data_IF_648518351357
#
_entry.id   IF_648518351357
#
_cell.length_a   1.000
_cell.length_b   1.000
_cell.length_c   1.000
_cell.angle_alpha   90.00
_cell.angle_beta   90.00
_cell.angle_gamma   90.00
#
_symmetry.space_group_name_H-M   'P 1'
#
loop_
_entity.id
_entity.type
_entity.pdbx_description
1 polymer ?
#
# COMPACT_ATOMS: atom_id res chain seq x y z
N UNK A 1 -12.50 15.99 -29.81
CA UNK A 1 -11.33 16.18 -29.72
C UNK A 1 -11.25 14.65 -29.46
N UNK A 2 -10.45 13.60 -30.20
CA UNK A 2 -10.82 12.31 -30.09
C UNK A 2 -10.25 11.91 -28.73
N UNK A 3 -11.52 10.47 -28.15
CA UNK A 3 -10.89 10.23 -26.73
C UNK A 3 -10.19 8.75 -27.36
N UNK A 4 -9.03 8.91 -27.07
CA UNK A 4 -7.97 7.81 -27.38
C UNK A 4 -8.13 6.86 -25.85
N UNK A 5 -9.16 5.90 -25.96
CA UNK A 5 -9.50 5.01 -25.36
C UNK A 5 -8.59 3.52 -25.45
N UNK A 6 -7.35 3.62 -25.02
CA UNK A 6 -6.17 2.93 -25.12
C UNK A 6 -6.79 1.72 -24.28
N UNK A 7 -7.10 0.27 -24.67
CA UNK A 7 -7.41 -0.46 -23.94
C UNK A 7 -5.97 -1.16 -23.15
N UNK A 8 -6.39 -0.92 -21.77
CA UNK A 8 -5.25 -0.91 -20.96
C UNK A 8 -4.89 -2.41 -21.46
N UNK A 9 -3.74 -2.94 -21.35
CA UNK A 9 -3.22 -4.41 -21.77
C UNK A 9 -3.43 -4.69 -20.27
N UNK A 10 -4.40 -6.14 -20.49
CA UNK A 10 -4.62 -7.03 -19.09
C UNK A 10 -3.61 -6.99 -17.80
N UNK A 11 -2.30 -7.69 -18.33
CA UNK A 11 -1.26 -7.42 -17.57
C UNK A 11 -0.70 -5.68 -16.57
N UNK A 12 -1.20 -4.55 -17.17
CA UNK A 12 -1.16 -3.48 -16.90
C UNK A 12 -2.31 -3.17 -15.71
N UNK A 13 -3.36 -4.02 -16.66
CA UNK A 13 -4.73 -4.02 -14.97
C UNK A 13 -4.29 -4.71 -14.27
N UNK A 14 -3.70 -5.98 -14.24
CA UNK A 14 -3.35 -6.54 -12.81
C UNK A 14 -2.33 -5.61 -12.40
N UNK A 15 -1.45 -4.96 -13.02
CA UNK A 15 -0.08 -4.54 -12.14
C UNK A 15 -0.74 -3.18 -11.35
N UNK A 16 -1.45 -2.38 -11.96
CA UNK A 16 -2.45 -1.29 -11.22
C UNK A 16 -2.83 -1.65 -10.24
N UNK A 17 -3.35 -2.66 -10.16
CA UNK A 17 -4.52 -3.36 -8.83
C UNK A 17 -3.80 -3.72 -8.19
N UNK A 18 -2.43 -5.32 -7.95
CA UNK A 18 -1.52 -4.95 -7.35
C UNK A 18 -0.79 -4.21 -6.86
N UNK A 19 -0.60 -3.30 -7.09
CA UNK A 19 0.30 -2.03 -6.93
C UNK A 19 -0.99 -1.18 -5.87
N UNK A 20 -2.02 -0.92 -6.38
CA UNK A 20 -3.05 -0.35 -5.35
C UNK A 20 -2.74 -1.17 -3.88
N UNK A 21 -3.15 -2.31 -3.96
CA UNK A 21 -3.21 -3.11 -2.56
C UNK A 21 -1.48 -3.06 -1.93
N UNK A 22 -0.25 -3.25 -2.59
CA UNK A 22 0.52 -3.02 -1.88
C UNK A 22 0.63 -1.31 -1.15
N UNK A 23 0.56 -0.31 -1.48
CA UNK A 23 0.20 0.82 -1.02
C UNK A 23 -1.12 1.23 -0.14
N UNK A 24 -2.36 0.24 -0.34
CA UNK A 24 -3.07 -0.12 0.78
C UNK A 24 -2.37 -0.73 2.17
N UNK A 25 -1.50 -1.50 1.85
CA UNK A 25 -0.70 -2.43 3.02
C UNK A 25 0.38 -1.54 3.13
N UNK A 26 1.18 -0.35 3.10
CA UNK A 26 2.18 0.17 3.42
C UNK A 26 1.61 1.48 4.14
N UNK A 27 2.22 0.68 5.64
CA UNK A 27 1.37 1.33 6.61
C UNK A 27 1.90 2.84 6.68
N UNK A 28 3.22 2.95 6.54
CA UNK A 28 3.50 4.69 6.34
C UNK A 28 2.41 5.35 5.56
N UNK A 29 1.78 4.75 4.90
CA UNK A 29 1.48 5.50 3.23
C UNK A 29 -0.18 5.58 4.42
N UNK A 30 -0.62 4.72 4.38
CA UNK A 30 -1.97 4.40 5.27
C UNK A 30 -2.14 5.85 6.29
N UNK A 31 -1.07 5.51 7.13
CA UNK A 31 -0.77 6.88 8.22
C UNK A 31 -1.00 8.50 7.48
N UNK A 32 -0.16 8.28 6.67
CA UNK A 32 0.07 9.91 6.22
C UNK A 32 -1.33 10.01 5.22
N UNK A 33 -1.93 9.54 4.67
CA UNK A 33 -3.01 9.70 4.11
C UNK A 33 -4.20 10.19 5.98
N UNK A 34 -4.75 9.20 6.56
CA UNK A 34 -5.29 9.18 7.48
C UNK A 34 -5.46 10.45 8.17
N UNK A 35 -3.81 10.63 8.62
CA UNK A 35 -3.29 11.89 9.59
C UNK A 35 -2.95 13.04 8.56
N UNK A 36 -3.91 13.44 7.47
CA UNK A 36 -3.76 14.34 6.00
C UNK A 36 -2.62 14.81 6.15
N UNK A 37 -1.53 14.27 6.21
CA UNK A 37 -0.04 14.69 6.30
C UNK A 37 0.58 15.38 4.70
N UNK A 38 -0.53 14.66 3.87
CA UNK A 38 -0.38 15.49 2.49
C UNK A 38 -1.51 16.39 2.21
N UNK A 39 -2.57 16.99 3.13
CA UNK A 39 -3.37 18.25 3.20
C UNK A 39 -4.62 16.99 2.92
N UNK A 40 -5.84 17.63 2.63
CA UNK A 40 -7.13 17.52 2.32
C UNK A 40 -7.23 16.82 1.36
N UNK A 41 -6.14 16.61 0.30
CA UNK A 41 -6.38 15.78 -1.16
C UNK A 41 -4.93 14.77 -0.93
N UNK A 42 -4.83 14.33 0.28
CA UNK A 42 -3.90 13.26 0.38
C UNK A 42 -3.89 11.57 -0.11
N UNK A 43 -5.58 11.44 0.19
CA UNK A 43 -6.27 10.48 -0.62
C UNK A 43 -5.77 10.61 -2.09
N UNK A 44 -6.17 11.29 -2.79
CA UNK A 44 -6.31 11.96 -4.32
C UNK A 44 -4.58 11.55 -4.69
N UNK A 45 -3.21 12.16 -3.42
CA UNK A 45 -2.19 11.93 -3.88
C UNK A 45 -1.97 10.54 -3.41
N UNK A 46 -2.06 9.33 -3.13
CA UNK A 46 -2.74 7.92 -2.90
C UNK A 46 -2.36 7.50 -4.16
N UNK A 47 -3.80 8.11 -4.54
CA UNK A 47 -4.10 7.36 -5.81
C UNK A 47 -3.22 8.03 -7.37
N UNK A 48 -3.04 9.33 -7.52
CA UNK A 48 -1.85 9.68 -7.98
C UNK A 48 -0.32 8.81 -8.29
N UNK A 49 0.08 8.47 -6.78
CA UNK A 49 1.29 7.54 -6.56
C UNK A 49 1.04 6.54 -7.33
N UNK A 50 0.08 5.72 -7.70
CA UNK A 50 -0.23 4.65 -8.02
C UNK A 50 0.37 4.48 -9.46
N UNK A 51 -0.36 5.55 -10.20
CA UNK A 51 -0.09 6.27 -11.26
C UNK A 51 1.24 6.06 -11.96
N UNK A 52 2.07 7.03 -11.27
CA UNK A 52 3.22 7.48 -11.44
C UNK A 52 4.17 6.45 -11.41
N UNK A 53 3.98 5.50 -10.14
CA UNK A 53 5.01 3.92 -10.39
C UNK A 53 4.38 3.41 -11.63
N UNK A 54 2.99 3.15 -11.87
CA UNK A 54 2.48 2.66 -13.24
C UNK A 54 3.36 2.94 -14.36
N UNK A 55 3.48 4.05 -14.47
CA UNK A 55 4.03 4.96 -15.82
C UNK A 55 5.81 4.78 -15.64
N UNK A 56 6.09 4.65 -14.71
CA UNK A 56 7.91 4.61 -14.28
C UNK A 56 8.28 2.91 -14.88
N UNK A 57 7.50 1.67 -14.40
CA UNK A 57 7.32 0.73 -14.70
C UNK A 57 7.11 0.75 -16.28
N UNK A 58 6.74 1.06 -16.62
CA UNK A 58 5.70 1.27 -18.01
C UNK A 58 7.11 2.26 -19.55
N UNK A 59 7.93 2.98 -18.55
CA UNK A 59 8.95 3.70 -19.34
C UNK A 59 10.06 2.78 -19.08
N UNK A 60 10.77 2.26 -18.18
CA UNK A 60 11.66 1.51 -17.75
C UNK A 60 11.81 0.30 -18.46
N UNK A 61 10.63 -0.38 -17.94
CA UNK A 61 10.13 -1.90 -18.68
C UNK A 61 10.93 -2.49 -17.66
N UNK A 62 11.34 -4.07 -17.83
CA UNK A 62 12.16 -5.12 -17.09
C UNK A 62 13.98 -4.62 -16.80
N UNK A 63 13.90 -2.90 -17.18
CA UNK A 63 15.20 -2.27 -16.89
C UNK A 63 15.25 -1.65 -15.72
N UNK A 64 14.13 -1.84 -14.88
CA UNK A 64 13.93 -0.86 -13.71
C UNK A 64 14.13 -1.75 -12.17
N UNK A 65 15.66 -1.17 -11.93
CA UNK A 65 15.92 -0.83 -10.66
C UNK A 65 14.86 -1.24 -9.12
N UNK A 66 15.62 -1.93 -8.37
CA UNK A 66 14.26 -1.59 -6.97
C UNK A 66 14.89 -0.71 -6.51
N UNK A 67 15.81 -0.01 -6.87
CA UNK A 67 16.67 1.08 -5.84
C UNK A 67 16.20 2.20 -6.47
N UNK A 68 15.81 2.40 -7.77
CA UNK A 68 15.20 3.12 -8.50
C UNK A 68 13.62 3.70 -7.89
N UNK A 69 13.17 2.60 -7.57
CA UNK A 69 12.01 2.90 -7.13
C UNK A 69 11.55 2.97 -5.87
N UNK A 70 12.27 2.81 -5.28
CA UNK A 70 12.52 3.14 -3.56
C UNK A 70 13.36 4.51 -3.56
N UNK A 71 13.97 5.02 -4.15
CA UNK A 71 14.44 6.68 -4.09
C UNK A 71 13.11 7.22 -4.45
N UNK A 72 12.16 6.74 -6.00
CA UNK A 72 10.53 7.13 -6.36
C UNK A 72 9.74 7.59 -5.37
N UNK A 73 9.83 6.42 -4.34
CA UNK A 73 8.38 6.24 -2.76
C UNK A 73 9.24 7.06 -1.90
N UNK A 74 10.67 7.12 -1.66
CA UNK A 74 11.16 7.78 -0.60
C UNK A 74 10.76 9.28 -1.03
N UNK A 75 11.18 10.02 -2.44
CA UNK A 75 10.81 11.46 -2.74
C UNK A 75 9.69 11.58 -2.59
N UNK A 76 8.62 10.88 -3.18
CA UNK A 76 7.08 11.49 -3.09
C UNK A 76 6.92 11.68 -1.65
N UNK A 77 7.14 10.03 -0.77
CA UNK A 77 6.46 10.10 1.16
C UNK A 77 7.30 11.66 1.28
N UNK A 78 8.47 12.34 0.86
CA UNK A 78 9.32 13.42 2.13
C UNK A 78 8.35 14.57 0.88
N UNK A 79 8.05 14.87 -0.29
CA UNK A 79 7.28 16.20 -1.14
C UNK A 79 6.07 16.24 -1.07
N UNK A 80 5.36 15.14 -0.83
CA UNK A 80 3.86 15.06 -1.21
C UNK A 80 2.89 14.52 0.04
N UNK A 81 3.88 13.92 1.23
CA UNK A 81 3.35 13.91 2.38
C UNK A 81 4.43 14.40 3.75
N UNK A 82 5.35 14.98 3.23
CA UNK A 82 6.53 15.37 4.61
C UNK A 82 6.35 14.65 5.53
N UNK A 83 6.99 13.20 4.92
CA UNK A 83 6.99 11.87 6.07
C UNK A 83 8.37 11.83 5.08
N UNK A 84 9.20 11.82 6.32
CA UNK A 84 10.86 11.30 6.19
C UNK A 84 10.49 9.55 6.69
N UNK A 85 10.92 8.56 5.69
CA UNK A 85 11.31 7.10 6.50
C UNK A 85 12.58 6.51 6.47
N UNK A 86 12.46 5.83 7.77
CA UNK A 86 13.74 5.61 8.57
C UNK A 86 13.90 4.24 8.59
N UNK A 87 12.57 3.78 8.27
CA UNK A 87 12.16 1.87 8.69
C UNK A 87 12.27 1.35 7.90
N UNK A 88 13.26 1.69 6.50
CA UNK A 88 13.53 0.67 5.38
C UNK A 88 12.25 -0.20 4.70
N UNK A 89 10.62 0.80 4.89
CA UNK A 89 9.71 -0.12 4.52
C UNK A 89 9.58 0.35 2.83
N UNK A 90 10.39 1.88 2.43
CA UNK A 90 10.11 1.67 1.14
C UNK A 90 10.59 0.65 0.15
N UNK A 91 11.81 0.22 0.76
CA UNK A 91 12.93 -0.83 0.18
C UNK A 91 11.86 -1.76 -0.08
N UNK A 92 11.11 -2.73 0.72
CA UNK A 92 9.87 -3.73 1.12
C UNK A 92 9.18 -3.31 0.06
N UNK A 93 8.84 -2.49 0.24
CA UNK A 93 7.43 -2.28 -0.93
C UNK A 93 8.16 -2.25 -2.37
N UNK A 94 9.55 -1.28 -2.96
CA UNK A 94 9.28 -1.35 -3.95
C UNK A 94 9.85 -2.73 -4.13
N UNK A 95 10.79 -3.73 -3.84
CA UNK A 95 11.01 -5.16 -3.84
C UNK A 95 9.73 -5.87 -4.46
N UNK A 96 8.52 -5.70 -3.67
CA UNK A 96 7.08 -5.98 -4.09
C UNK A 96 7.01 -5.69 -4.93
N UNK A 97 6.69 -3.85 -5.35
CA UNK A 97 6.17 -4.05 -7.05
C UNK A 97 6.83 -4.23 -8.14
N UNK A 98 8.41 -4.39 -7.84
CA UNK A 98 9.28 -5.42 -8.77
C UNK A 98 8.87 -6.73 -9.04
N UNK A 99 8.82 -7.36 -8.00
CA UNK A 99 8.24 -8.36 -8.45
C UNK A 99 7.25 -8.82 -8.97
N UNK A 100 5.88 -8.32 -8.48
CA UNK A 100 4.49 -8.29 -9.59
C UNK A 100 4.53 -8.06 -10.70
N UNK A 101 5.64 -6.72 -10.93
CA UNK A 101 5.57 -6.49 -12.42
C UNK A 101 6.12 -7.22 -13.21
N UNK A 102 7.34 -7.97 -12.64
CA UNK A 102 8.06 -9.54 -13.41
C UNK A 102 6.94 -10.45 -13.30
N UNK A 103 6.01 -10.57 -12.78
CA UNK A 103 4.92 -11.96 -12.67
C UNK A 103 3.72 -11.35 -13.67
N UNK A 104 3.49 -9.79 -13.71
CA UNK A 104 2.16 -9.66 -14.57
C UNK A 104 2.83 -9.40 -15.93
N UNK A 105 4.23 -8.82 -16.37
CA UNK A 105 4.82 -9.68 -17.67
C UNK A 105 4.71 -10.52 -18.43
N UNK A 106 5.21 -11.31 -17.13
CA UNK A 106 5.13 -13.22 -17.73
C UNK A 106 3.91 -13.61 -17.91
N UNK A 107 2.84 -13.07 -17.58
CA UNK A 107 0.91 -13.20 -17.74
C UNK A 107 1.09 -14.02 -16.43
N UNK A 108 1.48 -14.19 -15.43
CA UNK A 108 1.31 -14.44 -14.16
C UNK A 108 0.61 -13.99 -13.09
N UNK A 109 -0.71 -13.87 -12.38
CA UNK A 109 -1.20 -12.93 -11.48
C UNK A 109 -1.86 -13.40 -10.43
N UNK A 110 -0.65 -14.98 -9.68
CA UNK A 110 -0.81 -15.96 -8.75
C UNK A 110 -0.55 -14.46 -7.36
N UNK A 111 0.19 -13.44 -7.72
CA UNK A 111 0.73 -12.39 -6.37
C UNK A 111 -1.03 -11.52 -6.44
N UNK A 112 -1.00 -11.07 -7.47
CA UNK A 112 -2.22 -10.09 -7.45
C UNK A 112 -3.32 -10.74 -6.92
N UNK A 113 -3.88 -11.58 -7.53
CA UNK A 113 -4.97 -13.06 -6.56
C UNK A 113 -4.83 -12.94 -5.24
N UNK A 114 -3.33 -13.12 -4.61
CA UNK A 114 -3.38 -13.76 -3.44
C UNK A 114 -3.66 -11.79 -2.34
N UNK A 115 -3.05 -11.02 -3.24
CA UNK A 115 -2.93 -9.38 -2.88
C UNK A 115 -4.93 -9.25 -2.47
N UNK A 116 -5.31 -9.58 -3.21
CA UNK A 116 -7.13 -9.34 -3.72
C UNK A 116 -7.88 -10.35 -2.13
N UNK A 117 -6.91 -11.42 -2.13
CA UNK A 117 -8.00 -12.19 -0.64
C UNK A 117 -7.00 -11.63 -0.05
N UNK A 118 -6.19 -11.24 0.45
CA UNK A 118 -5.89 -10.34 1.20
C UNK A 118 -6.57 -9.39 1.60
N UNK A 119 -6.86 -8.73 1.22
CA UNK A 119 -7.39 -7.36 1.23
C UNK A 119 -9.05 -7.64 1.02
N UNK A 120 -9.68 -8.91 1.17
CA UNK A 120 -10.99 -8.77 1.22
C UNK A 120 -11.17 -9.57 2.57
N UNK A 121 -10.38 -10.30 2.68
CA UNK A 121 -10.37 -10.92 4.74
C UNK A 121 -10.05 -9.74 5.35
N UNK A 122 -9.17 -8.64 4.76
CA UNK A 122 -9.16 -7.10 6.17
C UNK A 122 -10.34 -6.54 5.94
N UNK A 123 -10.91 -6.47 5.21
CA UNK A 123 -12.12 -5.99 4.95
C UNK A 123 -13.51 -6.25 5.52
N UNK A 124 -13.63 -7.82 5.67
CA UNK A 124 -14.27 -8.48 6.21
C UNK A 124 -14.12 -8.44 7.57
N UNK A 125 -12.85 -8.50 8.50
CA UNK A 125 -12.57 -8.35 9.62
C UNK A 125 -12.79 -6.89 10.07
N UNK A 126 -12.67 -5.84 9.29
CA UNK A 126 -13.19 -5.03 9.43
C UNK A 126 -14.50 -4.50 9.36
N UNK A 127 -15.17 -4.93 8.79
CA UNK A 127 -16.58 -4.92 9.03
C UNK A 127 -17.21 -6.02 10.04
N UNK A 128 -16.84 -6.66 10.47
CA UNK A 128 -17.36 -8.02 11.54
C UNK A 128 -17.21 -6.68 12.89
N UNK A 129 -16.16 -6.22 13.09
CA UNK A 129 -15.72 -5.03 14.26
C UNK A 129 -16.63 -3.97 13.97
N UNK A 130 -17.22 -3.06 13.10
CA UNK A 130 -18.47 -2.03 13.17
C UNK A 130 -19.39 -2.48 13.15
N UNK A 131 -19.87 -3.85 13.60
CA UNK A 131 -21.13 -3.95 13.62
C UNK A 131 -21.41 -4.55 14.99
N UNK A 132 -21.10 -4.00 15.93
CA UNK A 132 -21.57 -4.64 17.17
C UNK A 132 -21.43 -3.57 18.10
N UNK A 133 -21.49 -1.99 17.82
CA UNK A 133 -21.63 -1.33 18.94
C UNK A 133 -23.17 -0.63 19.43
N UNK A 134 -23.93 -1.49 19.33
CA UNK A 134 -25.49 -1.05 19.97
C UNK A 134 -25.49 -1.10 21.35
N UNK A 135 -24.42 -0.55 22.30
CA UNK A 135 -25.02 -0.73 23.40
C UNK A 135 -25.43 1.28 23.76
N UNK A 136 -26.23 1.70 24.30
CA UNK A 136 -26.30 2.91 24.90
C UNK A 136 -25.87 2.67 26.17
N UNK A 137 -24.74 3.58 26.63
CA UNK A 137 -24.54 3.75 28.23
C UNK A 137 -23.52 2.96 28.79
N UNK A 138 -22.02 3.00 28.22
CA UNK A 138 -20.29 2.65 29.87
C UNK A 138 -19.91 3.42 29.60
N UNK A 139 -19.60 4.28 29.76
CA UNK A 139 -18.49 5.00 30.08
C UNK A 139 -17.37 3.53 30.66
N UNK A 140 -16.04 4.69 30.23
CA UNK A 140 -14.66 3.68 31.04
C UNK A 140 -13.98 2.28 30.39
N UNK A 141 -12.97 2.30 30.16
CA UNK A 141 -11.53 2.95 30.34
C UNK A 141 -10.33 2.33 29.44
N UNK A 142 -9.45 3.15 29.08
CA UNK A 142 -8.21 2.57 28.41
C UNK A 142 -7.89 1.30 29.14
N UNK A 143 -7.28 0.47 28.70
CA UNK A 143 -5.96 -0.70 29.23
C UNK A 143 -5.23 -0.86 28.47
N UNK A 144 -3.91 -0.31 29.02
CA UNK A 144 -2.42 -1.13 29.20
C UNK A 144 -2.07 -1.91 29.13
N UNK A 145 -2.01 -3.18 28.19
CA UNK A 145 -2.00 -4.36 27.81
C UNK A 145 -0.39 -4.47 28.33
N UNK A 146 0.51 -4.29 29.48
CA UNK A 146 1.62 -5.14 30.19
C UNK A 146 1.50 -6.56 30.02
N UNK A 147 2.47 -6.95 29.23
CA UNK A 147 2.77 -8.78 29.90
C UNK A 147 4.54 -8.89 29.91
N UNK A 148 4.68 -8.81 30.88
CA UNK A 148 6.13 -9.53 31.52
C UNK A 148 5.85 -10.62 31.48
N UNK A 149 7.23 -11.25 30.95
CA UNK A 149 7.45 -12.68 31.07
C UNK A 149 8.99 -12.88 31.75
N UNK A 150 9.63 -12.50 32.83
CA UNK A 150 11.03 -13.48 32.87
C UNK A 150 10.78 -14.76 33.36
N UNK A 151 11.97 -15.56 33.00
CA UNK A 151 13.05 -16.58 33.56
C UNK A 151 13.72 -17.07 32.52
N UNK A 152 14.96 -17.87 33.13
CA UNK A 152 15.13 -18.21 34.28
C UNK A 152 16.73 -18.06 33.73
N UNK A 153 17.74 -18.27 34.85
CA UNK A 153 18.91 -18.85 35.19
C UNK A 153 19.52 -20.34 34.21
N UNK A 154 20.93 -19.68 33.68
CA UNK A 154 22.18 -20.32 34.16
C UNK A 154 23.55 -19.96 34.03
#
# INVERSE_FOLDING_TARGET
MASTSQRIHPNKEAFIEGADHIFASWTALELAVQQQWGGPDSQEKRDWMVDVVVEEFGKKGSKIDQEDIEDLLLQIMEDEFECILEDNSASDVSYHLCKIYRECVKGDHSTVDKLRLQRDSKDNSKAAVSSSINVPGQSVSGDESSSDEEMDQD
#
